data_IF_112852581828
#
_entry.id   IF_112852581828
#
_cell.length_a   1.000
_cell.length_b   1.000
_cell.length_c   1.000
_cell.angle_alpha   90.00
_cell.angle_beta   90.00
_cell.angle_gamma   90.00
#
_symmetry.space_group_name_H-M   'P 1'
#
loop_
_entity.id
_entity.type
_entity.pdbx_description
1 polymer ?
#
# COMPACT_ATOMS: atom_id res chain seq x y z
N UNK A 1 -19.21 -22.83 14.87
CA UNK A 1 -19.48 -21.53 14.27
C UNK A 1 -19.03 -20.94 13.88
N UNK A 2 -18.72 -20.89 12.53
CA UNK A 2 -17.32 -19.57 11.61
C UNK A 2 -17.71 -18.67 11.92
N UNK A 3 -17.20 -17.57 12.95
CA UNK A 3 -17.48 -16.56 13.63
C UNK A 3 -17.14 -15.38 12.51
N UNK A 4 -18.54 -14.85 11.55
CA UNK A 4 -18.32 -14.30 10.68
C UNK A 4 -17.72 -12.51 10.95
N UNK A 5 -17.21 -12.17 12.61
CA UNK A 5 -17.01 -11.26 12.61
C UNK A 5 -15.88 -10.35 12.41
N UNK A 6 -15.05 -11.47 12.14
CA UNK A 6 -13.61 -10.97 11.39
C UNK A 6 -13.20 -10.79 10.00
N UNK A 7 -14.58 -10.58 9.32
CA UNK A 7 -14.88 -10.73 7.75
C UNK A 7 -14.26 -9.01 7.37
N UNK A 8 -13.00 -8.89 6.45
CA UNK A 8 -12.80 -7.77 5.97
C UNK A 8 -14.13 -6.82 5.16
N UNK A 9 -14.66 -5.96 5.66
CA UNK A 9 -15.49 -5.35 4.86
C UNK A 9 -14.86 -4.91 3.05
N UNK A 10 -16.13 -4.68 2.52
CA UNK A 10 -15.77 -4.44 1.17
C UNK A 10 -15.01 -3.14 1.06
N UNK A 11 -15.06 -2.49 1.77
CA UNK A 11 -14.14 -0.85 1.88
C UNK A 11 -12.62 -1.46 2.11
N UNK A 12 -12.76 -2.00 3.05
CA UNK A 12 -11.32 -2.17 3.69
C UNK A 12 -10.32 -3.44 2.85
N UNK A 13 -11.38 -4.11 1.54
CA UNK A 13 -10.71 -4.93 0.53
C UNK A 13 -9.91 -3.93 -0.39
N UNK A 14 -10.82 -3.09 -0.91
CA UNK A 14 -10.24 -1.66 -1.58
C UNK A 14 -9.43 -1.45 -1.74
N UNK A 15 -9.35 -0.09 0.11
CA UNK A 15 -8.11 0.00 0.43
C UNK A 15 -7.06 -0.91 0.81
N UNK A 16 -6.78 -1.86 0.99
CA UNK A 16 -6.04 -2.90 0.75
C UNK A 16 -5.72 -3.32 -0.45
N UNK A 17 -6.45 -3.42 -1.91
CA UNK A 17 -5.81 -3.41 -3.33
C UNK A 17 -5.32 -2.45 -4.01
N UNK A 18 -5.81 -1.25 -3.32
CA UNK A 18 -4.99 0.31 -3.81
C UNK A 18 -3.51 0.44 -2.99
N UNK A 19 -3.93 -0.29 -1.98
CA UNK A 19 -2.66 -0.26 -1.22
C UNK A 19 -1.27 -1.00 -1.55
N UNK A 20 -1.84 -2.03 -2.28
CA UNK A 20 -1.06 -3.53 -2.76
C UNK A 20 -0.66 -2.40 -4.34
N UNK A 21 -1.54 -1.97 -5.07
CA UNK A 21 -1.02 -1.31 -6.41
C UNK A 21 0.04 -0.12 -5.98
N UNK A 22 0.10 0.42 -5.60
CA UNK A 22 1.16 1.40 -4.53
C UNK A 22 2.04 0.83 -4.66
N UNK A 23 2.10 -0.37 -3.72
CA UNK A 23 3.38 -0.94 -2.91
C UNK A 23 4.34 -1.68 -4.33
N UNK A 24 3.28 -2.21 -4.87
CA UNK A 24 3.90 -2.90 -6.16
C UNK A 24 4.42 -2.05 -7.53
N UNK A 25 4.13 -0.52 -7.65
CA UNK A 25 4.29 0.52 -8.46
C UNK A 25 5.76 0.95 -7.22
N UNK A 26 6.12 0.85 -6.63
CA UNK A 26 7.28 1.46 -6.06
C UNK A 26 8.06 0.87 -5.93
N UNK A 27 7.89 -1.31 -6.32
CA UNK A 27 9.25 -1.55 -6.76
C UNK A 27 9.65 -1.22 -8.09
N UNK A 28 8.84 -0.83 -9.25
CA UNK A 28 8.76 -0.52 -10.34
C UNK A 28 9.82 1.13 -10.26
N UNK A 29 9.26 1.84 -9.62
CA UNK A 29 10.45 3.25 -9.61
C UNK A 29 11.79 2.90 -8.92
N UNK A 30 11.64 2.31 -7.73
CA UNK A 30 13.07 1.67 -7.71
C UNK A 30 14.24 0.98 -8.32
N UNK A 31 13.13 -0.12 -9.32
CA UNK A 31 13.84 -0.74 -9.94
C UNK A 31 14.62 0.05 -11.25
N UNK A 32 13.51 1.46 -11.54
CA UNK A 32 14.05 3.00 -12.26
C UNK A 32 15.11 3.54 -11.86
N UNK A 33 14.72 3.80 -10.83
CA UNK A 33 16.08 4.32 -10.12
C UNK A 33 17.38 3.81 -9.84
N UNK A 34 17.28 2.15 -9.40
CA UNK A 34 18.58 2.21 -9.35
C UNK A 34 19.52 1.77 -10.19
N UNK A 35 18.52 2.05 -11.92
CA UNK A 35 19.89 2.22 -12.71
C UNK A 35 20.26 3.62 -13.12
N UNK A 36 19.66 4.87 -12.35
CA UNK A 36 20.14 6.43 -11.95
C UNK A 36 19.78 6.80 -11.01
N UNK A 37 20.41 6.60 -9.77
CA UNK A 37 20.31 6.83 -8.54
C UNK A 37 20.22 8.65 -8.49
N UNK A 38 20.10 8.80 -9.24
CA UNK A 38 20.45 11.11 -8.73
C UNK A 38 19.24 11.75 -9.29
N UNK A 39 19.09 12.33 -8.15
CA UNK A 39 17.58 13.40 -9.13
C UNK A 39 16.60 12.72 -7.98
N UNK A 40 15.26 13.92 -8.41
CA UNK A 40 14.15 13.80 -7.43
C UNK A 40 13.65 12.38 -7.31
N UNK A 41 13.50 11.52 -8.76
CA UNK A 41 13.14 9.82 -8.32
C UNK A 41 13.41 9.34 -7.45
N UNK A 42 15.09 9.25 -7.18
CA UNK A 42 15.80 8.78 -6.30
C UNK A 42 15.54 8.64 -4.63
N UNK A 43 15.05 10.23 -4.30
CA UNK A 43 14.04 10.57 -3.32
C UNK A 43 13.09 10.26 -3.08
N UNK A 44 12.40 10.11 -4.18
CA UNK A 44 10.72 9.86 -4.14
C UNK A 44 10.87 8.34 -4.03
N UNK A 45 11.31 7.62 -4.65
CA UNK A 45 10.91 6.05 -4.47
C UNK A 45 10.98 5.49 -3.11
N UNK A 46 11.73 5.61 -2.00
CA UNK A 46 11.43 5.16 -0.71
C UNK A 46 10.04 6.10 0.14
N UNK A 47 9.58 7.52 -0.25
CA UNK A 47 8.40 7.76 -0.13
C UNK A 47 7.22 7.03 -0.45
N UNK A 48 6.86 6.86 -1.81
CA UNK A 48 6.36 5.89 -2.28
C UNK A 48 5.73 4.33 -2.02
N UNK A 49 6.81 3.92 -1.08
CA UNK A 49 6.97 2.47 -0.79
C UNK A 49 6.63 2.52 1.02
N UNK A 50 6.64 3.63 1.38
CA UNK A 50 6.16 4.15 2.73
C UNK A 50 4.61 4.11 2.41
N UNK A 51 4.06 4.96 1.76
CA UNK A 51 2.95 5.68 1.31
C UNK A 51 2.02 4.16 1.32
N UNK A 52 2.88 3.27 0.00
CA UNK A 52 1.92 2.21 0.15
C UNK A 52 1.11 1.25 1.26
N UNK A 53 2.88 1.32 2.00
CA UNK A 53 2.46 0.45 3.29
C UNK A 53 1.57 1.25 4.17
N UNK A 54 1.33 2.40 4.24
CA UNK A 54 0.44 2.89 5.41
C UNK A 54 -0.85 2.72 4.84
N UNK A 55 -0.74 2.91 3.45
CA UNK A 55 -2.46 2.32 2.82
C UNK A 55 -3.09 0.98 3.20
N UNK A 56 -1.69 -0.35 3.04
CA UNK A 56 -2.34 -1.18 3.88
C UNK A 56 -2.56 -1.43 4.90
N UNK A 57 -1.64 -1.02 5.86
CA UNK A 57 -1.76 -1.35 7.39
C UNK A 57 -3.09 -0.34 7.77
N UNK A 58 -3.58 0.67 7.12
CA UNK A 58 -5.17 1.79 7.10
C UNK A 58 -6.25 1.06 6.54
N UNK A 59 -5.60 0.03 5.29
CA UNK A 59 -6.79 -1.35 4.91
C UNK A 59 -6.96 -2.51 5.73
N UNK A 60 -6.25 -2.94 6.76
CA UNK A 60 -6.32 -3.85 7.75
C UNK A 60 -6.75 -2.98 8.69
N UNK A 61 -6.68 -2.02 9.80
CA UNK A 61 -6.93 -1.36 10.83
C UNK A 61 -8.34 -0.41 10.15
N UNK A 62 -8.98 -0.16 9.43
CA UNK A 62 -10.06 0.91 9.39
C UNK A 62 -11.51 -0.36 9.75
N UNK A 63 -11.40 0.35 10.68
CA UNK A 63 -12.98 -0.61 11.33
C UNK A 63 -13.75 0.09 10.80
N UNK A 64 -14.26 -0.13 9.97
CA UNK A 64 -15.95 -0.19 8.98
C UNK A 64 -16.96 0.10 11.08
N UNK A 65 -16.98 1.25 10.82
CA UNK A 65 -18.46 1.71 11.53
C UNK A 65 -19.50 0.89 10.64
N UNK A 66 -19.76 -0.33 12.00
CA UNK A 66 -20.65 -1.11 11.61
C UNK A 66 -22.09 -0.65 11.97
#
# INVERSE_FOLDING_TARGET
MVNNQDKLSKKNIIILVIGLIIFAFSFLLIALVGKNPEGILGFLAPFTMLIGIITIVTGFLYKANS
#
